data_IF_075260133710
#
_entry.id   IF_075260133710
#
_cell.length_a   1.000
_cell.length_b   1.000
_cell.length_c   1.000
_cell.angle_alpha   90.00
_cell.angle_beta   90.00
_cell.angle_gamma   90.00
#
_symmetry.space_group_name_H-M   'P 1'
#
loop_
_entity.id
_entity.type
_entity.pdbx_description
1 polymer ?
#
# COMPACT_ATOMS: atom_id res chain seq x y z
N UNK A 1 -5.38 19.43 -4.74
CA UNK A 1 -6.37 18.25 -3.84
C UNK A 1 -5.75 19.21 -2.83
N UNK A 2 -7.26 18.46 -1.91
CA UNK A 2 -7.73 18.98 -0.67
C UNK A 2 -7.13 17.79 0.34
N UNK A 3 -6.15 17.55 0.91
CA UNK A 3 -5.50 16.42 1.71
C UNK A 3 -6.26 16.08 2.93
N UNK A 4 -6.70 17.57 3.51
CA UNK A 4 -7.41 17.72 4.82
C UNK A 4 -8.63 17.25 4.87
N UNK A 5 -9.30 17.33 3.62
CA UNK A 5 -10.88 16.99 3.81
C UNK A 5 -11.50 15.62 3.44
N UNK A 6 -10.17 15.17 2.75
CA UNK A 6 -9.93 13.90 2.42
C UNK A 6 -10.06 12.90 3.50
N UNK A 7 -8.65 13.30 4.83
CA UNK A 7 -8.42 12.72 5.77
C UNK A 7 -9.48 12.83 6.93
N UNK A 8 -10.23 14.12 6.50
CA UNK A 8 -11.39 14.05 7.98
C UNK A 8 -12.60 12.97 7.51
N UNK A 9 -12.96 13.00 6.17
CA UNK A 9 -14.33 11.96 5.94
C UNK A 9 -13.21 10.36 6.17
N UNK A 10 -12.37 10.26 5.98
CA UNK A 10 -11.38 9.30 6.43
C UNK A 10 -11.75 8.55 7.99
N UNK A 11 -11.40 9.59 8.63
CA UNK A 11 -11.47 9.23 10.18
C UNK A 11 -12.93 8.83 10.46
N UNK A 12 -13.86 10.05 9.54
CA UNK A 12 -15.42 9.40 10.28
C UNK A 12 -16.16 8.39 9.27
N UNK A 13 -15.25 8.01 8.21
CA UNK A 13 -15.84 6.46 8.10
C UNK A 13 -15.13 5.55 8.46
N UNK A 14 -13.91 5.45 9.52
CA UNK A 14 -13.26 4.21 9.91
C UNK A 14 -13.86 4.18 11.76
N UNK A 15 -14.30 6.02 12.25
CA UNK A 15 -15.31 5.63 12.77
C UNK A 15 -16.53 5.18 13.22
N UNK A 16 -17.07 4.94 12.19
CA UNK A 16 -18.62 4.30 11.80
C UNK A 16 -18.03 2.78 11.87
N UNK A 17 -16.65 2.37 11.16
CA UNK A 17 -16.56 0.87 11.08
C UNK A 17 -15.95 0.41 12.14
N UNK A 18 -15.54 1.33 13.01
CA UNK A 18 -14.97 0.54 14.45
C UNK A 18 -16.00 0.41 15.87
N UNK A 19 -17.02 1.10 15.17
CA UNK A 19 -18.54 1.03 16.01
C UNK A 19 -19.06 -0.57 15.93
N UNK A 20 -18.73 -1.11 14.85
CA UNK A 20 -19.39 -2.51 14.53
C UNK A 20 -18.48 -3.61 15.07
N UNK A 21 -16.98 -3.60 14.63
CA UNK A 21 -15.79 -4.69 14.93
C UNK A 21 -14.36 -3.62 15.55
N UNK A 22 -14.37 -4.19 16.32
CA UNK A 22 -12.42 -3.20 17.04
C UNK A 22 -11.48 -4.14 16.13
N UNK A 23 -11.74 -5.12 15.11
CA UNK A 23 -10.63 -5.74 14.72
C UNK A 23 -10.84 -5.08 13.24
N UNK A 24 -10.25 -4.67 13.03
CA UNK A 24 -10.03 -3.46 11.43
C UNK A 24 -8.95 -3.15 11.20
N UNK A 25 -8.13 -3.85 10.16
CA UNK A 25 -7.35 -3.59 9.24
C UNK A 25 -7.63 -2.53 8.50
N UNK A 26 -6.93 -1.31 8.69
CA UNK A 26 -6.94 0.29 8.19
C UNK A 26 -5.69 -0.11 6.78
N UNK A 27 -6.39 -0.18 5.28
CA UNK A 27 -5.60 -0.53 4.17
C UNK A 27 -5.32 1.25 3.64
N UNK A 28 -6.24 1.94 3.74
CA UNK A 28 -6.20 3.44 2.82
C UNK A 28 -6.80 4.75 3.58
N UNK A 29 -7.19 5.41 2.89
CA UNK A 29 -7.96 6.34 2.77
C UNK A 29 -9.34 6.71 3.05
N UNK A 30 -9.97 5.20 1.86
CA UNK A 30 -11.28 4.90 2.02
C UNK A 30 -11.66 3.43 1.87
N UNK A 31 -10.52 2.78 2.15
CA UNK A 31 -10.75 0.77 2.30
C UNK A 31 -10.17 0.37 3.30
N UNK A 32 -10.89 -0.60 3.99
CA UNK A 32 -10.82 -1.29 5.39
C UNK A 32 -11.29 -2.73 5.30
N UNK A 33 -10.98 -3.59 6.15
CA UNK A 33 -11.08 -4.69 6.04
C UNK A 33 -11.34 -5.16 7.69
N UNK A 34 -12.85 -5.60 8.06
CA UNK A 34 -13.45 -5.59 9.37
C UNK A 34 -13.67 -7.15 9.76
N UNK A 35 -13.14 -8.04 10.88
CA UNK A 35 -13.67 -9.37 11.17
C UNK A 35 -14.88 -9.32 11.64
N UNK A 36 -15.59 -9.64 11.09
CA UNK A 36 -17.13 -9.76 11.56
C UNK A 36 -17.79 -11.34 12.01
N UNK A 37 -16.74 -12.00 12.32
CA UNK A 37 -16.82 -13.50 12.48
C UNK A 37 -17.52 -13.72 14.02
N UNK A 38 -17.26 -13.17 14.86
CA UNK A 38 -17.83 -13.34 16.27
C UNK A 38 -18.78 -12.35 16.70
N UNK A 39 -19.78 -11.73 15.56
CA UNK A 39 -20.96 -10.69 15.70
C UNK A 39 -22.24 -11.06 15.64
N UNK A 40 -23.40 -11.00 16.46
CA UNK A 40 -24.43 -11.52 16.63
C UNK A 40 -25.40 -11.44 15.22
N UNK A 41 -25.14 -10.20 14.47
CA UNK A 41 -26.01 -9.72 13.54
C UNK A 41 -25.64 -10.65 12.13
N UNK A 42 -26.34 -10.59 11.23
CA UNK A 42 -26.23 -11.26 9.80
C UNK A 42 -25.06 -10.18 9.12
N UNK A 43 -24.71 -11.26 8.44
CA UNK A 43 -23.64 -10.31 7.04
C UNK A 43 -24.18 -9.31 6.77
N UNK A 44 -25.47 -9.65 5.80
CA UNK A 44 -26.39 -8.41 5.66
C UNK A 44 -27.02 -7.50 6.70
N UNK A 45 -27.42 -7.23 7.59
CA UNK A 45 -27.69 -6.67 8.76
C UNK A 45 -26.48 -5.76 9.19
N UNK A 46 -24.98 -6.26 9.13
CA UNK A 46 -23.94 -5.60 9.45
C UNK A 46 -23.50 -5.10 8.34
N UNK A 47 -23.71 -5.17 6.99
CA UNK A 47 -23.42 -4.20 5.95
C UNK A 47 -24.18 -3.43 6.04
N UNK A 48 -25.60 -3.54 5.89
CA UNK A 48 -26.95 -2.61 5.69
C UNK A 48 -26.28 -1.11 6.81
N UNK A 49 -26.15 -1.74 8.31
CA UNK A 49 -25.57 -0.48 9.07
C UNK A 49 -24.33 -0.39 8.97
N UNK A 50 -23.83 -0.37 8.36
CA UNK A 50 -22.13 -0.09 8.41
C UNK A 50 -22.72 0.97 6.81
N UNK A 51 -23.47 0.67 5.98
CA UNK A 51 -23.56 1.43 4.82
C UNK A 51 -24.39 2.98 5.28
N UNK A 52 -25.54 2.56 5.91
CA UNK A 52 -26.26 3.19 6.46
C UNK A 52 -25.92 4.56 7.91
N UNK A 53 -24.85 4.27 8.69
CA UNK A 53 -23.66 5.13 8.96
C UNK A 53 -23.23 5.30 8.34
N UNK A 54 -22.50 5.24 7.45
CA UNK A 54 -21.24 5.78 6.51
C UNK A 54 -22.00 7.03 5.40
N UNK A 55 -22.91 6.52 5.53
CA UNK A 55 -24.27 8.13 4.57
C UNK A 55 -24.56 8.86 5.50
N UNK A 56 -25.15 8.20 6.47
CA UNK A 56 -25.71 9.31 7.45
C UNK A 56 -24.63 10.69 8.16
N UNK A 57 -23.02 10.14 8.28
CA UNK A 57 -22.06 10.76 8.58
C UNK A 57 -21.31 11.41 7.96
N UNK A 58 -21.59 10.83 6.61
CA UNK A 58 -20.32 11.40 5.18
C UNK A 58 -21.08 12.51 4.42
N UNK A 59 -22.43 12.06 3.89
CA UNK A 59 -22.99 11.90 2.64
C UNK A 59 -22.62 10.91 1.64
N UNK A 60 -22.04 9.82 2.14
CA UNK A 60 -21.29 9.60 0.68
C UNK A 60 -21.60 7.79 0.83
N UNK A 61 -21.79 7.32 -0.20
CA UNK A 61 -21.76 5.76 -0.34
C UNK A 61 -20.77 4.99 -0.19
N UNK A 62 -20.71 3.94 0.07
CA UNK A 62 -19.48 2.53 0.06
C UNK A 62 -20.49 1.32 -0.67
N UNK A 63 -19.37 0.61 -1.24
CA UNK A 63 -19.75 -0.73 -1.57
C UNK A 63 -19.10 -1.69 -0.65
N UNK A 64 -19.93 -3.30 -0.43
CA UNK A 64 -19.42 -3.81 0.40
C UNK A 64 -18.91 -5.10 0.44
N UNK A 65 -17.55 -6.17 0.30
CA UNK A 65 -17.73 -6.88 0.37
C UNK A 65 -17.66 -8.42 1.20
N UNK A 66 -18.62 -8.96 1.47
CA UNK A 66 -18.16 -10.32 2.86
C UNK A 66 -17.98 -11.56 1.85
N UNK A 67 -16.78 -12.17 2.89
CA UNK A 67 -16.48 -13.50 2.39
C UNK A 67 -15.66 -13.88 3.72
N UNK A 68 -15.41 -15.28 3.29
CA UNK A 68 -14.43 -16.36 4.37
C UNK A 68 -13.22 -15.60 4.62
N UNK A 69 -12.76 -15.06 3.60
CA UNK A 69 -10.84 -14.22 3.74
C UNK A 69 -10.85 -13.02 3.18
N UNK A 70 -9.71 -12.22 3.29
CA UNK A 70 -9.52 -11.05 2.69
C UNK A 70 -9.58 -11.03 1.13
N UNK A 71 -8.62 -12.13 0.85
CA UNK A 71 -8.87 -11.73 -1.24
C UNK A 71 -9.91 -12.00 -1.42
N UNK A 72 -10.99 -12.98 -1.23
CA UNK A 72 -12.67 -12.84 -1.52
C UNK A 72 -13.22 -11.62 -1.13
N UNK A 73 -13.46 -11.52 0.03
CA UNK A 73 -14.03 -10.16 0.24
C UNK A 73 -13.14 -8.45 -0.49
N UNK A 74 -12.17 -8.40 -1.07
CA UNK A 74 -11.76 -7.59 -1.85
C UNK A 74 -12.18 -7.98 -3.17
N UNK A 75 -12.51 -8.71 -3.64
CA UNK A 75 -12.99 -9.31 -5.16
C UNK A 75 -14.39 -8.92 -5.03
N UNK A 76 -15.13 -9.14 -4.28
CA UNK A 76 -16.53 -9.54 -3.34
C UNK A 76 -16.86 -7.74 -3.69
N UNK A 77 -16.16 -6.54 -3.07
CA UNK A 77 -16.35 -5.84 -2.51
C UNK A 77 -16.19 -4.70 -3.94
N UNK A 78 -15.66 -5.38 -5.16
CA UNK A 78 -15.32 -4.56 -6.80
C UNK A 78 -16.65 -5.27 -7.45
N UNK A 79 -17.50 -6.11 -7.49
CA UNK A 79 -18.48 -6.81 -8.36
C UNK A 79 -19.37 -5.78 -8.19
N UNK A 80 -20.19 -5.14 -7.60
CA UNK A 80 -21.31 -4.71 -7.41
C UNK A 80 -21.19 -3.32 -7.27
N UNK A 81 -20.12 -2.72 -7.54
CA UNK A 81 -19.30 -1.03 -7.01
C UNK A 81 -20.73 -0.48 -8.31
N UNK A 82 -20.57 0.76 -8.23
CA UNK A 82 -20.85 1.29 -7.16
C UNK A 82 -22.34 1.20 -6.00
N UNK A 83 -22.38 1.42 -4.75
CA UNK A 83 -22.93 1.16 -3.68
C UNK A 83 -23.67 -0.29 -3.64
N UNK A 84 -22.84 -1.09 -4.35
CA UNK A 84 -22.91 -2.77 -3.63
C UNK A 84 -23.09 -2.93 -2.60
N UNK A 85 -23.83 -4.69 -2.40
CA UNK A 85 -23.19 -5.33 -1.31
C UNK A 85 -23.52 -7.08 -2.09
N UNK A 86 -21.74 -7.58 -1.86
CA UNK A 86 -21.91 -8.82 -2.60
C UNK A 86 -21.43 -9.36 -1.23
N UNK A 87 -22.27 -10.70 -0.82
CA UNK A 87 -21.90 -12.01 -0.42
C UNK A 87 -21.01 -12.86 -0.67
N UNK A 88 -20.03 -13.40 -0.83
CA UNK A 88 -19.46 -14.54 -0.99
C UNK A 88 -18.91 -15.60 -0.22
N UNK A 89 -19.22 -16.47 -1.34
CA UNK A 89 -19.08 -17.68 -0.25
C UNK A 89 -18.13 -19.22 -0.99
N UNK A 90 -17.69 -20.11 -0.38
CA UNK A 90 -16.77 -21.00 -0.86
C UNK A 90 -17.67 -21.80 -2.04
N UNK A 91 -19.14 -22.37 -2.05
CA UNK A 91 -19.40 -22.54 -2.98
C UNK A 91 -19.22 -21.67 -4.27
N UNK A 92 -19.45 -20.17 -3.96
CA UNK A 92 -18.77 -19.63 -5.48
C UNK A 92 -17.94 -19.85 -6.11
N UNK A 93 -17.08 -19.82 -5.67
CA UNK A 93 -15.58 -20.03 -6.24
C UNK A 93 -14.96 -20.23 -7.74
N UNK A 94 -16.19 -21.33 -8.06
CA UNK A 94 -15.83 -21.95 -8.95
C UNK A 94 -17.02 -21.18 -9.89
N UNK A 95 -18.10 -21.09 -9.99
CA UNK A 95 -19.12 -19.92 -10.84
C UNK A 95 -19.07 -19.14 -11.13
N UNK A 96 -17.94 -18.19 -9.80
CA UNK A 96 -18.15 -16.42 -9.66
C UNK A 96 -16.64 -16.09 -10.07
N UNK A 97 -15.46 -16.76 -9.63
CA UNK A 97 -14.56 -16.42 -9.19
C UNK A 97 -13.47 -17.11 -11.06
N UNK A 98 -13.66 -18.18 -10.87
CA UNK A 98 -13.34 -19.01 -11.82
C UNK A 98 -13.38 -18.29 -13.44
N UNK A 99 -14.61 -18.07 -13.79
CA UNK A 99 -14.94 -16.95 -15.29
C UNK A 99 -13.98 -15.47 -14.89
N UNK A 100 -13.83 -15.18 -14.38
CA UNK A 100 -12.95 -13.86 -14.37
C UNK A 100 -11.85 -13.97 -15.13
N UNK A 101 -12.09 -12.72 -15.64
CA UNK A 101 -10.63 -12.53 -16.28
C UNK A 101 -9.61 -12.30 -15.31
N UNK A 102 -8.35 -13.02 -15.72
CA UNK A 102 -7.39 -13.07 -14.98
C UNK A 102 -6.57 -11.80 -14.16
N UNK A 103 -6.75 -10.87 -14.40
CA UNK A 103 -6.82 -9.37 -14.20
C UNK A 103 -7.37 -8.49 -12.91
N UNK A 104 -8.68 -9.68 -12.84
CA UNK A 104 -9.35 -9.62 -11.34
C UNK A 104 -8.89 -10.63 -10.82
N UNK A 105 -7.91 -11.22 -10.11
CA UNK A 105 -7.92 -11.39 -9.35
C UNK A 105 -6.66 -10.74 -8.41
N UNK A 106 -7.08 -10.32 -7.37
CA UNK A 106 -6.08 -9.43 -6.39
C UNK A 106 -4.81 -10.14 -6.64
N UNK A 107 -3.30 -8.84 -6.41
CA UNK A 107 -2.17 -9.07 -7.12
C UNK A 107 -1.73 -9.57 -8.05
N UNK A 108 -2.31 -9.70 -8.78
CA UNK A 108 -2.17 -9.81 -10.96
C UNK A 108 -1.96 -8.32 -11.09
N UNK A 109 -0.80 -7.68 -11.45
CA UNK A 109 -0.08 -6.61 -12.39
C UNK A 109 -0.79 -6.54 -13.55
N UNK A 110 -0.23 -5.57 -14.29
CA UNK A 110 -0.72 -5.69 -16.02
C UNK A 110 0.60 -6.56 -16.53
N UNK A 111 2.15 -5.85 -15.80
CA UNK A 111 2.87 -7.54 -16.22
C UNK A 111 2.71 -8.92 -15.69
N UNK A 112 1.93 -8.83 -14.83
CA UNK A 112 2.09 -10.47 -14.64
C UNK A 112 0.95 -10.97 -15.37
N UNK A 113 -0.08 -10.08 -15.42
CA UNK A 113 -1.20 -10.43 -16.85
C UNK A 113 -0.31 -10.71 -18.30
N UNK A 114 0.00 -10.00 -18.60
CA UNK A 114 0.82 -10.13 -19.82
C UNK A 114 1.65 -11.81 -19.70
N UNK A 115 2.34 -11.85 -18.89
CA UNK A 115 3.02 -13.38 -18.26
C UNK A 115 2.21 -14.51 -18.97
N UNK A 116 0.84 -14.47 -18.40
CA UNK A 116 0.10 -14.99 -17.97
C UNK A 116 -0.35 -15.16 -19.04
N UNK A 117 -0.75 -14.28 -20.37
CA UNK A 117 -1.88 -14.76 -21.24
C UNK A 117 -0.69 -15.15 -22.43
N UNK A 118 0.70 -14.79 -22.27
CA UNK A 118 1.80 -15.21 -22.97
C UNK A 118 1.94 -17.33 -22.67
N UNK A 119 1.16 -17.32 -21.49
CA UNK A 119 1.04 -18.61 -21.34
C UNK A 119 -0.52 -19.29 -21.85
N UNK A 120 -1.10 -19.04 -22.39
CA UNK A 120 -2.80 -18.56 -22.77
C UNK A 120 -3.63 -18.99 -21.20
N UNK A 121 -3.03 -18.54 -20.31
CA UNK A 121 -4.30 -17.93 -19.49
C UNK A 121 -4.73 -17.01 -18.54
N UNK A 122 -5.82 -16.69 -19.56
CA UNK A 122 -6.53 -15.10 -19.96
C UNK A 122 -8.02 -15.00 -18.43
N UNK A 123 -8.00 -16.32 -17.36
CA UNK A 123 -8.80 -16.64 -16.46
C UNK A 123 -8.00 -16.95 -15.23
N UNK A 124 -9.38 -16.97 -14.24
CA UNK A 124 -8.54 -17.40 -13.11
C UNK A 124 -8.97 -18.67 -13.02
N UNK A 125 -9.74 -19.28 -13.89
CA UNK A 125 -9.91 -20.90 -13.29
C UNK A 125 -8.88 -21.51 -14.36
N UNK A 126 -8.38 -20.80 -15.84
CA UNK A 126 -7.40 -21.52 -15.85
C UNK A 126 -6.06 -21.82 -15.17
N UNK A 127 -5.77 -20.12 -14.61
CA UNK A 127 -4.88 -20.27 -13.52
C UNK A 127 -4.91 -21.22 -12.50
N UNK A 128 -6.43 -21.89 -12.11
CA UNK A 128 -6.15 -22.75 -11.06
C UNK A 128 -5.99 -24.10 -11.52
N UNK A 129 -6.00 -24.51 -12.86
CA UNK A 129 -5.98 -25.48 -13.49
C UNK A 129 -4.60 -25.96 -13.65
N UNK A 130 -3.81 -25.06 -13.33
CA UNK A 130 -2.02 -25.40 -13.13
C UNK A 130 -1.71 -25.84 -12.22
N UNK A 131 -0.89 -26.72 -12.22
CA UNK A 131 -0.05 -27.33 -11.39
C UNK A 131 1.18 -26.64 -10.37
N UNK A 132 0.97 -26.33 -8.96
CA UNK A 132 1.73 -25.65 -7.96
C UNK A 132 3.54 -25.77 -8.68
N UNK A 133 3.92 -26.50 -9.14
CA UNK A 133 5.60 -26.76 -9.35
C UNK A 133 5.14 -25.52 -10.71
N UNK A 134 4.69 -25.75 -11.40
CA UNK A 134 4.52 -25.19 -12.76
C UNK A 134 4.66 -23.50 -12.53
N UNK A 135 4.29 -23.21 -11.32
CA UNK A 135 3.96 -21.55 -11.41
C UNK A 135 4.81 -21.24 -10.40
N UNK A 136 5.53 -21.83 -9.12
CA UNK A 136 6.96 -21.94 -9.01
C UNK A 136 8.18 -21.42 -9.24
N UNK A 137 7.75 -22.78 -10.39
CA UNK A 137 9.21 -22.40 -11.11
C UNK A 137 8.94 -21.31 -11.99
N UNK A 138 8.18 -20.71 -12.74
CA UNK A 138 8.01 -19.23 -13.34
C UNK A 138 8.06 -18.18 -13.09
N UNK A 139 7.42 -18.07 -11.65
CA UNK A 139 7.19 -17.13 -10.91
C UNK A 139 8.22 -16.98 -9.77
N UNK A 140 8.85 -18.23 -9.07
CA UNK A 140 9.45 -17.87 -7.54
C UNK A 140 8.41 -18.47 -6.53
N UNK A 141 9.14 -19.09 -5.54
CA UNK A 141 8.21 -19.74 -4.45
C UNK A 141 7.46 -19.14 -4.06
N UNK A 142 7.80 -17.59 -3.54
CA UNK A 142 6.94 -16.88 -3.22
C UNK A 142 5.34 -16.95 -3.57
N UNK A 143 5.57 -16.15 -4.89
CA UNK A 143 4.88 -15.84 -6.07
C UNK A 143 3.62 -16.89 -6.49
N UNK A 144 4.79 -17.64 -6.65
CA UNK A 144 4.01 -18.80 -7.34
C UNK A 144 3.04 -19.55 -6.42
N UNK A 145 3.66 -19.97 -5.06
CA UNK A 145 2.54 -20.44 -4.23
C UNK A 145 1.32 -19.49 -3.93
N UNK A 146 1.30 -18.26 -4.48
CA UNK A 146 0.45 -17.17 -4.10
C UNK A 146 -0.83 -17.50 -5.44
N UNK A 147 -0.08 -17.41 -6.34
CA UNK A 147 -0.85 -17.65 -7.44
C UNK A 147 -1.93 -18.75 -7.56
N UNK A 148 -1.12 -19.87 -6.64
CA UNK A 148 -1.79 -20.89 -7.30
C UNK A 148 -3.16 -21.27 -6.16
N UNK A 149 -3.00 -20.41 -5.16
CA UNK A 149 -3.99 -20.63 -3.57
C UNK A 149 -5.20 -19.19 -3.87
N UNK A 150 -4.74 -18.03 -4.09
CA UNK A 150 -5.35 -17.31 -4.68
C UNK A 150 -6.50 -17.39 -6.07
N UNK A 151 -6.36 -18.50 -6.93
CA UNK A 151 -6.73 -18.99 -7.89
C UNK A 151 -8.41 -19.86 -7.59
N UNK A 152 -7.81 -20.78 -6.26
CA UNK A 152 -8.88 -21.59 -5.98
C UNK A 152 -9.53 -20.54 -4.84
N UNK A 153 -9.35 -19.46 -4.43
CA UNK A 153 -9.85 -18.48 -3.24
C UNK A 153 -9.23 -18.88 -2.28
N UNK A 154 -8.15 -18.69 -1.97
CA UNK A 154 -7.19 -19.34 -0.55
C UNK A 154 -6.35 -18.50 -0.37
N UNK A 155 -6.90 -17.52 0.88
CA UNK A 155 -5.81 -16.73 1.77
C UNK A 155 -6.21 -16.76 2.97
N UNK A 156 -4.87 -17.46 3.70
CA UNK A 156 -4.53 -17.22 5.14
C UNK A 156 -4.12 -16.31 5.90
N UNK A 157 -4.40 -15.22 5.36
CA UNK A 157 -3.34 -13.92 5.57
C UNK A 157 -4.15 -13.14 7.03
N UNK A 158 -3.83 -13.32 7.74
CA UNK A 158 -4.86 -12.40 8.90
C UNK A 158 -4.94 -10.97 8.70
N UNK A 159 -5.85 -10.11 9.63
CA UNK A 159 -6.18 -8.65 9.53
C UNK A 159 -5.07 -8.15 10.45
N UNK A 160 -4.25 -7.32 9.81
CA UNK A 160 -2.91 -6.52 10.34
C UNK A 160 -3.70 -5.21 11.27
N UNK A 161 -3.95 -5.31 12.13
CA UNK A 161 -4.72 -4.20 12.95
C UNK A 161 -3.62 -3.52 13.30
N UNK A 162 -2.53 -3.63 13.69
CA UNK A 162 -1.21 -2.31 14.17
C UNK A 162 -0.07 -2.95 12.93
N UNK A 163 0.16 -1.91 12.25
CA UNK A 163 1.17 -1.69 11.58
C UNK A 163 2.48 -0.97 12.14
N UNK A 164 4.18 -1.14 12.04
CA UNK A 164 4.57 -0.19 11.81
C UNK A 164 5.82 0.35 10.52
N UNK A 165 5.41 1.40 10.17
CA UNK A 165 6.59 1.94 9.51
C UNK A 165 7.50 1.45 9.25
N UNK A 166 7.58 1.17 7.90
CA UNK A 166 9.46 0.24 7.85
C UNK A 166 10.30 1.77 7.17
N UNK A 167 9.80 2.80 6.88
CA UNK A 167 10.37 3.73 6.42
C UNK A 167 9.53 4.64 6.00
N UNK A 168 9.88 5.96 5.87
CA UNK A 168 9.59 7.40 5.82
C UNK A 168 9.51 7.77 4.36
N UNK A 169 9.21 8.61 3.44
CA UNK A 169 9.59 9.51 2.13
C UNK A 169 9.27 10.26 1.92
N UNK A 170 9.56 11.01 1.02
CA UNK A 170 9.31 12.27 0.48
C UNK A 170 9.69 12.38 -1.19
N UNK A 171 8.71 12.57 -1.95
CA UNK A 171 9.28 12.49 -3.08
C UNK A 171 8.57 13.50 -4.36
N UNK A 172 9.41 14.43 -5.13
CA UNK A 172 8.51 15.24 -5.83
C UNK A 172 8.91 15.00 -7.52
N UNK A 173 7.86 15.29 -7.77
CA UNK A 173 8.50 15.09 -10.02
C UNK A 173 8.30 16.45 -10.48
N UNK A 174 9.12 17.23 -10.95
CA UNK A 174 9.28 18.48 -11.12
C UNK A 174 8.30 18.79 -12.45
N UNK A 175 7.50 20.17 -12.42
CA UNK A 175 6.65 20.31 -13.79
C UNK A 175 7.56 20.12 -14.86
N UNK A 176 8.86 20.58 -15.34
CA UNK A 176 9.64 20.72 -16.02
C UNK A 176 10.84 19.80 -15.51
N UNK A 177 11.29 19.22 -16.37
CA UNK A 177 12.56 18.68 -16.44
C UNK A 177 14.03 19.16 -15.81
N UNK A 178 14.12 18.54 -14.22
CA UNK A 178 15.21 20.05 -14.07
C UNK A 178 16.86 19.65 -13.83
N UNK A 179 17.76 20.56 -14.63
CA UNK A 179 18.78 19.88 -14.80
C UNK A 179 19.82 21.49 -13.87
N UNK A 180 19.35 22.09 -12.84
CA UNK A 180 19.85 22.98 -12.05
C UNK A 180 20.34 22.41 -10.88
N UNK A 181 21.55 22.09 -10.57
CA UNK A 181 21.91 21.83 -8.94
C UNK A 181 21.41 22.38 -8.03
N UNK A 182 21.32 23.72 -8.27
CA UNK A 182 20.74 24.56 -7.11
C UNK A 182 19.59 24.46 -7.28
N UNK A 183 18.51 24.37 -8.24
CA UNK A 183 17.21 23.80 -7.56
C UNK A 183 17.17 22.42 -7.15
N UNK A 184 17.75 21.46 -7.86
CA UNK A 184 17.64 19.85 -7.39
C UNK A 184 17.78 19.99 -5.65
N UNK A 185 18.86 20.27 -5.60
CA UNK A 185 20.01 20.84 -4.02
C UNK A 185 18.93 21.22 -2.93
N UNK A 186 18.43 21.98 -3.35
CA UNK A 186 16.79 22.88 -2.67
C UNK A 186 15.81 22.04 -2.38
N UNK A 187 15.45 21.19 -3.10
CA UNK A 187 13.94 20.45 -3.31
C UNK A 187 14.82 18.96 -2.48
N UNK A 188 15.99 18.79 -2.33
CA UNK A 188 16.17 17.28 -1.53
C UNK A 188 16.54 17.99 -0.05
N UNK A 189 16.97 19.36 -0.15
CA UNK A 189 16.67 19.91 1.42
C UNK A 189 15.13 19.70 1.85
N UNK A 190 14.44 20.24 1.45
CA UNK A 190 12.59 20.60 1.30
C UNK A 190 12.35 19.40 1.72
N UNK A 191 12.59 18.37 0.83
CA UNK A 191 11.99 16.68 1.30
C UNK A 191 12.80 16.29 2.59
N UNK A 192 14.14 16.24 2.66
CA UNK A 192 14.49 15.91 4.06
C UNK A 192 14.19 16.62 4.68
N UNK A 193 13.84 17.55 5.20
CA UNK A 193 12.89 18.71 6.11
C UNK A 193 11.59 17.80 6.43
N UNK A 194 10.61 17.93 5.33
CA UNK A 194 9.24 16.82 5.51
C UNK A 194 9.78 15.29 6.40
N UNK A 195 10.34 14.40 5.10
CA UNK A 195 10.69 13.72 5.94
C UNK A 195 11.06 13.23 7.28
N UNK A 196 12.01 13.94 7.75
CA UNK A 196 12.38 14.21 9.31
C UNK A 196 11.10 14.49 9.99
N UNK A 197 10.31 15.48 9.55
CA UNK A 197 9.65 15.85 10.35
C UNK A 197 8.30 15.12 10.70
N UNK A 198 8.25 13.67 9.55
CA UNK A 198 7.21 12.64 9.90
C UNK A 198 7.42 11.83 10.55
N UNK A 199 9.21 11.34 10.29
CA UNK A 199 9.98 10.45 11.28
C UNK A 199 10.27 10.95 12.47
N UNK A 200 10.07 12.11 13.25
CA UNK A 200 10.01 12.23 14.26
C UNK A 200 9.12 12.41 15.12
N UNK A 201 7.85 12.96 14.62
CA UNK A 201 6.87 13.38 14.63
C UNK A 201 5.97 11.99 15.32
N UNK A 202 6.56 10.56 14.36
CA UNK A 202 5.80 9.57 14.56
C UNK A 202 6.76 8.57 15.81
N UNK A 203 7.76 9.06 16.15
CA UNK A 203 8.88 9.01 17.15
C UNK A 203 9.88 7.69 16.61
N UNK A 204 10.83 7.86 16.11
CA UNK A 204 11.72 7.12 15.47
C UNK A 204 12.53 7.57 14.72
N UNK A 205 13.98 6.99 15.14
CA UNK A 205 15.33 7.02 14.33
C UNK A 205 15.26 6.33 12.91
N UNK A 206 16.25 6.84 12.42
CA UNK A 206 16.79 5.96 11.01
C UNK A 206 18.10 5.70 10.63
N UNK A 207 18.79 4.39 10.40
CA UNK A 207 19.88 4.17 9.66
C UNK A 207 19.91 4.28 8.61
N UNK A 208 18.96 4.30 7.51
CA UNK A 208 19.72 3.97 6.56
C UNK A 208 19.22 5.46 5.99
N UNK A 209 19.58 6.82 4.72
CA UNK A 209 19.03 7.53 4.05
C UNK A 209 18.87 7.17 2.38
N UNK A 210 18.29 7.26 2.16
CA UNK A 210 18.27 6.98 0.28
C UNK A 210 18.12 7.97 -0.38
N UNK A 211 18.37 8.48 -0.97
CA UNK A 211 17.94 9.11 -2.71
C UNK A 211 17.40 8.82 -3.68
N UNK A 212 16.45 8.39 -4.32
CA UNK A 212 15.69 8.46 -5.52
C UNK A 212 15.77 9.93 -6.66
N UNK A 213 16.21 8.76 -7.74
CA UNK A 213 16.39 9.98 -8.68
C UNK A 213 15.99 9.50 -10.10
N UNK A 214 14.70 9.93 -10.67
CA UNK A 214 14.33 9.33 -12.03
C UNK A 214 14.57 10.62 -12.84
N UNK A 215 15.18 10.16 -13.78
CA UNK A 215 15.84 11.06 -15.26
C UNK A 215 14.51 11.11 -16.49
N UNK A 216 14.64 12.10 -17.14
CA UNK A 216 14.00 12.57 -18.20
C UNK A 216 13.62 11.00 -19.48
N UNK A 217 13.91 10.43 -19.24
CA UNK A 217 14.00 9.20 -20.08
C UNK A 217 13.41 7.42 -19.04
N UNK A 218 12.87 8.53 -18.08
CA UNK A 218 12.00 7.51 -16.94
C UNK A 218 13.09 6.56 -16.13
N UNK A 219 14.18 6.20 -17.12
CA UNK A 219 15.55 5.83 -15.74
C UNK A 219 15.42 5.88 -14.57
N UNK A 220 15.73 5.42 -13.67
CA UNK A 220 15.63 5.28 -12.22
C UNK A 220 16.58 4.58 -11.63
N UNK A 221 17.02 5.74 -10.55
CA UNK A 221 18.01 5.29 -9.99
C UNK A 221 17.91 5.49 -8.05
N UNK A 222 18.72 4.70 -7.77
CA UNK A 222 18.99 4.86 -6.19
C UNK A 222 20.46 5.20 -5.45
N UNK A 223 20.34 5.90 -4.26
CA UNK A 223 21.80 6.12 -3.92
C UNK A 223 21.58 5.97 -2.09
N UNK A 224 21.92 5.10 -1.95
CA UNK A 224 21.65 4.68 -0.22
C UNK A 224 22.98 4.97 0.42
N UNK A 225 22.95 5.55 1.77
CA UNK A 225 23.93 5.77 2.78
C UNK A 225 23.40 4.74 3.93
N UNK A 226 24.18 4.24 5.08
CA UNK A 226 23.82 3.53 6.11
C UNK A 226 24.30 4.41 7.33
N UNK A 227 24.12 4.40 8.86
CA UNK A 227 25.00 4.86 9.23
C UNK A 227 24.92 3.83 10.60
N UNK A 228 25.98 3.34 11.63
CA UNK A 228 26.37 2.89 12.63
C UNK A 228 25.06 2.97 13.79
N UNK A 229 24.44 3.94 14.07
CA UNK A 229 23.82 4.49 14.95
C UNK A 229 22.20 4.85 13.56
N UNK A 230 21.26 5.04 14.74
CA UNK A 230 20.35 5.55 14.48
C UNK A 230 20.17 7.31 14.71
N UNK A 231 19.92 7.85 13.07
CA UNK A 231 20.20 9.28 13.57
C UNK A 231 18.48 10.04 13.24
N UNK A 232 18.18 11.08 13.33
CA UNK A 232 16.58 11.30 13.81
C UNK A 232 17.19 12.98 13.87
N UNK A 233 18.08 13.66 13.43
CA UNK A 233 18.50 15.07 13.33
C UNK A 233 18.73 15.32 11.58
N UNK A 234 18.06 16.62 11.34
CA UNK A 234 17.68 16.83 9.93
C UNK A 234 18.69 17.13 9.50
N UNK A 235 19.96 17.23 10.36
CA UNK A 235 21.56 18.20 9.77
C UNK A 235 22.06 16.75 9.11
N UNK A 236 21.96 16.04 9.73
CA UNK A 236 22.42 14.88 9.77
C UNK A 236 22.03 13.98 8.75
N UNK A 237 20.74 14.19 8.47
CA UNK A 237 19.75 13.16 7.67
C UNK A 237 19.72 13.95 6.41
N UNK A 238 20.47 15.06 6.21
CA UNK A 238 20.44 15.80 4.74
C UNK A 238 22.21 15.73 4.95
N UNK A 239 22.94 15.69 5.78
CA UNK A 239 24.39 15.33 5.13
C UNK A 239 24.40 14.28 4.45
N UNK A 240 23.70 13.12 5.59
CA UNK A 240 23.64 11.65 4.48
C UNK A 240 22.72 11.71 2.92
N UNK A 241 21.79 12.86 2.81
CA UNK A 241 21.46 12.28 1.38
C UNK A 241 22.09 13.86 0.49
N UNK A 242 22.76 13.99 0.29
CA UNK A 242 23.36 15.08 0.11
C UNK A 242 24.87 14.26 -0.16
N UNK A 243 25.47 13.61 0.60
CA UNK A 243 26.14 12.69 -0.17
C UNK A 243 25.92 11.41 -0.55
N UNK A 244 24.37 10.94 -0.77
CA UNK A 244 23.71 10.70 -1.82
C UNK A 244 23.70 11.16 -2.56
N UNK A 245 23.33 12.59 -3.32
CA UNK A 245 23.27 13.33 -4.29
C UNK A 245 24.81 13.83 -5.25
N UNK A 246 25.36 13.68 -4.61
CA UNK A 246 27.26 14.01 -4.41
C UNK A 246 27.91 12.24 -5.40
N UNK A 247 26.91 11.52 -5.64
CA UNK A 247 27.25 10.03 -6.23
C UNK A 247 26.29 10.05 -7.70
N UNK A 248 25.04 10.79 -7.44
CA UNK A 248 24.48 10.79 -8.73
C UNK A 248 25.44 11.57 -10.19
N UNK A 249 24.92 11.02 -11.07
CA UNK A 249 25.67 11.73 -12.19
C UNK A 249 24.77 12.89 -12.73
N UNK A 250 24.71 13.49 -13.04
CA UNK A 250 23.34 14.88 -13.22
C UNK A 250 24.41 15.71 -14.76
N UNK A 251 25.44 15.26 -15.38
CA UNK A 251 25.84 15.68 -16.35
C UNK A 251 25.36 14.75 -17.74
N UNK A 252 24.61 16.05 -18.27
CA UNK A 252 23.69 16.05 -19.68
C UNK A 252 22.27 15.78 -19.23
N UNK A 253 21.96 14.87 -18.10
CA UNK A 253 20.55 14.42 -17.62
C UNK A 253 19.54 15.57 -17.36
N UNK A 254 18.89 15.62 -17.35
CA UNK A 254 17.14 16.19 -16.95
C UNK A 254 16.84 15.33 -16.07
N UNK A 255 16.31 15.85 -14.70
CA UNK A 255 15.85 15.22 -13.50
C UNK A 255 14.14 15.29 -13.78
N UNK A 256 13.38 14.29 -13.76
CA UNK A 256 11.99 14.14 -13.88
C UNK A 256 11.86 14.31 -12.60
N UNK A 257 12.03 13.69 -11.38
CA UNK A 257 11.32 13.68 -9.72
C UNK A 257 13.31 12.97 -8.85
N UNK A 258 12.57 13.98 -7.91
CA UNK A 258 13.64 13.51 -6.64
C UNK A 258 12.96 13.04 -5.61
N UNK A 259 14.24 12.06 -4.98
CA UNK A 259 13.18 11.59 -3.42
C UNK A 259 13.81 11.23 -2.66
N UNK A 260 13.75 11.36 -1.35
CA UNK A 260 14.61 10.71 -0.45
C UNK A 260 13.37 10.25 1.42
N UNK A 261 14.05 9.21 1.18
CA UNK A 261 13.38 7.94 2.03
C UNK A 261 14.49 8.11 3.32
N UNK A 262 13.78 7.27 4.38
CA UNK A 262 14.91 7.03 5.62
C UNK A 262 13.97 5.60 6.07
N UNK A 263 14.84 5.16 6.51
CA UNK A 263 14.67 3.58 6.61
C UNK A 263 15.86 2.85 7.57
N UNK A 264 14.98 1.16 8.00
CA UNK A 264 15.68 0.57 8.95
C UNK A 264 15.29 1.33 10.26
N UNK A 265 14.22 1.63 11.02
CA UNK A 265 13.42 2.47 11.61
C UNK A 265 13.80 1.73 13.05
N UNK A 266 14.19 2.55 14.00
CA UNK A 266 14.20 2.48 15.35
C UNK A 266 13.32 3.11 16.21
N UNK A 267 12.58 3.11 16.75
CA UNK A 267 11.58 3.69 18.13
C UNK A 267 12.38 4.62 19.31
N UNK A 268 12.47 5.93 18.74
CA UNK A 268 13.05 6.38 20.31
C UNK A 268 12.58 6.36 21.11
N UNK A 269 12.46 5.69 22.62
CA UNK A 269 12.48 5.63 24.00
C UNK A 269 12.02 6.89 24.20
N UNK A 270 10.55 6.71 24.45
CA UNK A 270 10.30 8.41 25.28
C UNK A 270 10.55 8.32 26.53
N UNK A 271 11.57 9.37 26.66
CA UNK A 271 12.29 9.75 28.24
C UNK A 271 11.14 9.66 28.42
N UNK A 272 10.11 8.99 29.52
CA UNK A 272 9.40 9.10 30.30
C UNK A 272 9.93 10.73 31.37
N UNK A 273 9.18 11.74 30.83
CA UNK A 273 9.35 13.18 31.81
C UNK A 273 8.62 13.07 33.04
N UNK A 274 9.55 12.44 34.02
CA UNK A 274 9.02 12.82 35.70
C UNK A 274 8.72 13.89 36.01
N UNK A 275 7.66 14.39 35.97
CA UNK A 275 7.56 15.93 36.27
C UNK A 275 6.35 15.40 37.78
#
# INVERSE_FOLDING_TARGET
MDYEAYASVSRRIKAVLLNVTPVMEDVGIDEAYLDITDQADSDEEIARKIKAGIFEQTGLTCSIGIAPNKLLAKIASDMEKPDGLTIFREEDIERRLWPMAIRKLYGIGPKTEEHLKAMEVDTVGKLAALPREALVQRFGSSYGNYLYEAARGIDESPLVTRWEPKSFSRETTFQVDEKDWQSIARTVAELTREVVSDLVGKGYAARNVSLKIRYSDFRTITRACSTATAVMEEEEIRRLAFSCLKRVDLKGRKIRLVGVRVGSLEKIAKISSRV
#
